data_IF_920133787330
#
_entry.id   IF_920133787330
#
_cell.length_a   1.000
_cell.length_b   1.000
_cell.length_c   1.000
_cell.angle_alpha   90.00
_cell.angle_beta   90.00
_cell.angle_gamma   90.00
#
_symmetry.space_group_name_H-M   'P 1'
#
loop_
_entity.id
_entity.type
_entity.pdbx_description
1 polymer ?
#
# COMPACT_ATOMS: atom_id res chain seq x y z
N UNK A 1 12.75 61.94 -30.85
CA UNK A 1 11.76 62.06 -30.45
C UNK A 1 11.75 60.39 -29.88
N UNK A 2 11.89 59.95 -28.81
CA UNK A 2 12.11 58.61 -28.64
C UNK A 2 10.35 58.16 -27.70
N UNK A 3 9.75 57.48 -28.28
CA UNK A 3 8.46 57.13 -27.21
C UNK A 3 9.15 55.80 -27.49
N UNK A 4 9.17 55.26 -26.20
CA UNK A 4 9.49 53.83 -25.47
C UNK A 4 8.25 53.65 -24.32
N UNK A 5 6.99 53.06 -24.83
CA UNK A 5 5.85 52.75 -23.71
C UNK A 5 6.69 51.47 -22.90
N UNK A 6 6.99 51.41 -22.04
CA UNK A 6 7.28 50.32 -21.33
C UNK A 6 5.47 50.05 -21.02
N UNK A 7 5.12 48.62 -21.43
CA UNK A 7 4.24 48.37 -20.86
C UNK A 7 4.07 47.32 -20.03
N UNK A 8 3.81 47.64 -18.83
CA UNK A 8 4.42 46.51 -17.41
C UNK A 8 3.29 45.53 -17.47
N UNK A 9 3.33 44.55 -16.83
CA UNK A 9 2.90 42.98 -17.22
C UNK A 9 1.02 43.29 -16.87
N UNK A 10 0.68 43.32 -17.47
CA UNK A 10 -1.10 43.24 -17.25
C UNK A 10 -2.08 42.00 -16.17
N UNK A 11 -1.80 42.01 -15.08
CA UNK A 11 -2.02 41.17 -14.45
C UNK A 11 -3.53 41.28 -14.40
N UNK A 12 -4.33 39.74 -14.76
CA UNK A 12 -5.93 39.72 -14.70
C UNK A 12 -6.43 39.96 -13.39
N UNK A 13 -7.57 41.09 -12.80
CA UNK A 13 -7.85 41.35 -11.72
C UNK A 13 -8.96 40.08 -11.10
N UNK A 14 -9.28 39.36 -12.18
CA UNK A 14 -10.52 38.17 -12.14
C UNK A 14 -9.66 36.95 -11.22
N UNK A 15 -8.09 36.75 -10.99
CA UNK A 15 -7.92 35.76 -10.38
C UNK A 15 -7.88 35.96 -8.94
N UNK A 16 -7.72 37.00 -8.53
CA UNK A 16 -8.31 37.62 -7.25
C UNK A 16 -9.91 37.47 -6.40
N UNK A 17 -9.61 37.05 -5.98
CA UNK A 17 -11.55 36.76 -5.58
C UNK A 17 -11.26 37.96 -4.23
N UNK A 18 -11.20 39.55 -5.16
CA UNK A 18 -11.61 40.62 -4.44
C UNK A 18 -12.78 40.84 -4.00
N UNK A 19 -13.26 40.22 -2.79
CA UNK A 19 -14.99 40.82 -3.34
C UNK A 19 -14.78 42.76 -3.31
N UNK A 20 -15.72 43.40 -3.74
CA UNK A 20 -15.60 45.00 -4.03
C UNK A 20 -15.81 45.78 -3.28
N UNK A 21 -15.96 45.01 -1.70
CA UNK A 21 -16.34 45.83 -0.69
C UNK A 21 -15.50 45.90 0.55
N UNK A 22 -14.03 46.46 0.08
CA UNK A 22 -13.26 46.54 1.44
C UNK A 22 -12.57 47.84 0.81
N UNK A 23 -12.05 48.88 1.30
CA UNK A 23 -11.24 49.89 1.61
C UNK A 23 -10.07 49.41 2.03
N UNK A 24 -9.75 48.45 1.69
CA UNK A 24 -8.14 47.92 2.48
C UNK A 24 -7.48 48.66 1.24
N UNK A 25 -6.30 49.66 1.60
CA UNK A 25 -5.43 49.77 1.05
C UNK A 25 -4.90 48.81 0.13
N UNK A 26 -4.67 48.76 -1.36
CA UNK A 26 -4.00 47.69 -1.84
C UNK A 26 -2.64 46.95 -1.32
N UNK A 27 -1.92 48.06 -1.20
CA UNK A 27 -0.54 47.14 -0.42
C UNK A 27 -0.82 46.72 0.79
N UNK A 28 -1.72 46.45 1.63
CA UNK A 28 -2.48 45.78 2.80
C UNK A 28 -2.85 44.57 2.79
N UNK A 29 -3.37 44.86 1.29
CA UNK A 29 -4.20 43.36 0.83
C UNK A 29 -3.26 42.58 0.02
N UNK A 30 -1.98 43.18 -0.92
CA UNK A 30 -0.59 42.91 -1.27
C UNK A 30 -0.27 41.79 -0.05
N UNK A 31 0.20 42.22 1.65
CA UNK A 31 1.04 41.85 2.52
C UNK A 31 0.12 40.67 2.65
N UNK A 32 -1.17 40.93 3.07
CA UNK A 32 -1.96 40.03 3.46
C UNK A 32 -2.17 39.01 2.93
N UNK A 33 -1.62 38.96 1.26
CA UNK A 33 -2.35 37.98 0.33
C UNK A 33 -0.84 36.78 0.08
N UNK A 34 0.42 37.52 0.08
CA UNK A 34 1.43 37.16 0.11
C UNK A 34 1.90 36.10 1.77
N UNK A 35 1.76 36.98 2.53
CA UNK A 35 1.50 36.33 3.55
C UNK A 35 0.56 35.21 4.01
N UNK A 36 -0.58 34.95 3.59
CA UNK A 36 -1.09 33.61 3.18
C UNK A 36 -0.56 32.98 2.22
N UNK A 37 -0.24 33.04 1.59
CA UNK A 37 0.59 32.09 -0.01
C UNK A 37 1.37 31.16 1.03
N UNK A 38 2.57 31.71 1.38
CA UNK A 38 3.38 31.59 2.18
C UNK A 38 3.38 31.00 3.47
N UNK A 39 2.11 30.80 4.15
CA UNK A 39 1.51 30.20 5.28
C UNK A 39 1.56 29.12 4.76
N UNK A 40 -0.05 29.33 3.37
CA UNK A 40 0.02 28.11 2.96
C UNK A 40 0.57 26.86 2.08
N UNK A 41 1.69 27.39 1.81
CA UNK A 41 3.08 26.82 1.39
C UNK A 41 3.38 26.21 2.33
N UNK A 42 3.93 26.75 3.92
CA UNK A 42 4.44 26.26 4.76
C UNK A 42 3.67 25.29 5.68
N UNK A 43 2.57 25.39 5.42
CA UNK A 43 1.78 24.28 6.06
C UNK A 43 1.61 23.01 5.11
N UNK A 44 1.18 23.40 3.94
CA UNK A 44 1.46 22.35 3.19
C UNK A 44 3.06 21.54 3.36
N UNK A 45 4.00 21.91 3.52
CA UNK A 45 4.92 21.39 3.75
C UNK A 45 5.11 20.68 5.00
N UNK A 46 4.52 21.01 5.93
CA UNK A 46 4.58 20.64 7.47
C UNK A 46 3.53 19.19 7.11
N UNK A 47 2.48 19.49 6.57
CA UNK A 47 1.25 18.14 6.34
C UNK A 47 2.23 16.81 5.34
N UNK A 48 3.24 17.38 4.55
CA UNK A 48 3.44 16.37 3.57
C UNK A 48 4.72 15.82 4.36
N UNK A 49 5.51 16.20 5.28
CA UNK A 49 6.30 15.70 6.22
C UNK A 49 5.21 15.19 6.77
N UNK A 50 4.21 15.23 7.80
CA UNK A 50 3.72 14.52 9.01
C UNK A 50 3.24 13.22 8.29
N UNK A 51 2.54 13.34 6.66
CA UNK A 51 1.84 12.62 6.58
C UNK A 51 3.27 11.22 6.25
N UNK A 52 4.36 11.89 5.82
CA UNK A 52 5.48 10.66 4.58
C UNK A 52 6.05 10.14 6.42
N UNK A 53 6.31 10.50 7.54
CA UNK A 53 6.51 10.07 8.80
C UNK A 53 5.10 8.96 9.25
N UNK A 54 4.04 9.24 8.79
CA UNK A 54 2.85 8.51 9.47
C UNK A 54 2.54 7.12 8.33
N UNK A 55 2.89 7.59 6.68
CA UNK A 55 3.63 6.59 6.27
C UNK A 55 4.29 5.61 6.35
N UNK A 56 5.62 5.95 6.72
CA UNK A 56 6.79 5.17 7.19
C UNK A 56 6.67 4.47 8.77
N UNK A 57 5.77 5.31 9.75
CA UNK A 57 5.47 4.44 10.78
C UNK A 57 4.32 3.18 10.44
N UNK A 58 3.28 3.54 9.90
CA UNK A 58 2.26 2.01 9.85
C UNK A 58 3.26 1.41 8.23
N UNK A 59 4.20 1.60 7.94
CA UNK A 59 4.51 0.75 6.86
C UNK A 59 5.70 -0.21 7.92
N UNK A 60 6.49 0.58 9.01
CA UNK A 60 7.56 -0.39 9.88
C UNK A 60 6.73 -1.39 10.92
N UNK A 61 5.75 -0.55 11.08
CA UNK A 61 4.18 -1.53 12.28
C UNK A 61 4.06 -2.72 11.50
N UNK A 62 3.72 -2.70 10.09
CA UNK A 62 3.20 -3.89 9.22
C UNK A 62 4.27 -4.24 9.26
N UNK A 63 5.48 -4.36 9.49
CA UNK A 63 6.79 -5.15 8.84
C UNK A 63 6.80 -6.61 9.63
N UNK A 64 5.76 -7.77 9.85
CA UNK A 64 5.84 -8.73 9.77
C UNK A 64 7.36 -9.99 9.64
N UNK A 65 8.04 -9.99 10.88
CA UNK A 65 9.23 -10.20 10.39
C UNK A 65 9.30 -12.09 11.45
N UNK A 66 8.98 -12.90 10.93
CA UNK A 66 8.81 -13.89 11.86
C UNK A 66 10.26 -14.34 11.69
N UNK A 67 10.82 -14.88 12.98
CA UNK A 67 11.78 -15.56 12.94
C UNK A 67 12.42 -17.01 12.59
N UNK A 68 12.94 -16.53 11.34
CA UNK A 68 13.45 -17.49 10.04
C UNK A 68 15.05 -17.90 10.41
N UNK A 69 15.20 -19.00 10.78
CA UNK A 69 16.51 -19.65 11.00
C UNK A 69 17.24 -19.89 9.75
N UNK A 70 18.54 -20.40 9.30
CA UNK A 70 19.33 -21.39 8.40
C UNK A 70 18.41 -22.33 8.66
N UNK A 71 18.09 -23.41 7.47
CA UNK A 71 17.42 -24.31 6.98
C UNK A 71 16.42 -24.83 6.97
N UNK A 72 15.30 -23.52 7.71
CA UNK A 72 13.87 -23.62 8.40
C UNK A 72 13.92 -23.83 6.82
N UNK A 73 12.28 -24.69 6.54
CA UNK A 73 11.52 -24.48 5.26
C UNK A 73 10.81 -23.57 5.30
N UNK A 74 10.03 -23.14 4.03
CA UNK A 74 9.66 -21.98 3.77
C UNK A 74 8.61 -22.18 2.68
N UNK A 75 8.02 -21.28 2.07
CA UNK A 75 7.18 -20.90 1.69
C UNK A 75 7.64 -19.62 0.89
N UNK A 76 7.60 -19.51 -0.65
CA UNK A 76 8.14 -17.83 -1.06
C UNK A 76 6.14 -17.03 -1.84
N UNK A 77 6.36 -16.18 -1.99
CA UNK A 77 5.47 -15.18 -2.17
C UNK A 77 5.35 -15.49 -3.37
N UNK A 78 4.24 -15.75 -4.37
CA UNK A 78 3.61 -15.60 -6.03
C UNK A 78 3.79 -13.94 -6.48
N UNK A 79 4.65 -13.75 -7.06
CA UNK A 79 5.12 -12.35 -7.90
C UNK A 79 5.31 -12.67 -9.04
N UNK A 80 5.09 -13.39 -9.79
CA UNK A 80 4.87 -13.75 -11.44
C UNK A 80 3.82 -14.11 -11.99
N UNK A 81 2.61 -14.25 -10.82
CA UNK A 81 1.02 -14.20 -11.23
C UNK A 81 0.42 -13.11 -12.34
N UNK A 82 -0.16 -13.28 -13.42
CA UNK A 82 -0.67 -12.40 -14.02
C UNK A 82 -2.12 -12.03 -14.23
N UNK A 83 -2.87 -11.55 -14.32
CA UNK A 83 -4.95 -11.51 -14.17
C UNK A 83 -5.33 -11.67 -12.99
N UNK A 84 -6.12 -13.16 -12.72
CA UNK A 84 -6.84 -12.84 -11.63
C UNK A 84 -6.86 -12.97 -10.96
N UNK A 85 -5.51 -11.89 -10.10
CA UNK A 85 -5.13 -11.92 -8.65
C UNK A 85 -5.64 -12.40 -7.56
N UNK A 86 -7.20 -12.15 -7.63
CA UNK A 86 -7.86 -12.33 -6.75
C UNK A 86 -8.25 -13.46 -6.01
N UNK A 87 -8.57 -14.55 -6.81
CA UNK A 87 -8.69 -15.86 -6.70
C UNK A 87 -7.01 -17.09 -6.67
N UNK A 88 -5.85 -16.16 -6.70
CA UNK A 88 -4.54 -16.98 -6.65
C UNK A 88 -4.14 -16.95 -5.60
N UNK A 89 -3.45 -18.04 -5.11
CA UNK A 89 -2.93 -18.59 -4.27
C UNK A 89 -1.64 -17.00 -3.99
N UNK A 90 -1.63 -16.38 -2.42
CA UNK A 90 -0.29 -15.47 -1.96
C UNK A 90 0.80 -16.34 -1.97
N UNK A 91 0.90 -17.36 -1.86
CA UNK A 91 2.18 -18.35 -1.47
C UNK A 91 2.18 -19.39 -2.25
N UNK A 92 3.46 -19.85 -2.60
CA UNK A 92 3.80 -20.96 -3.99
C UNK A 92 3.49 -21.92 -3.07
N UNK A 93 3.40 -23.37 -3.39
CA UNK A 93 3.52 -24.63 -3.23
C UNK A 93 4.53 -25.21 -2.57
N UNK A 94 5.24 -24.93 -3.70
CA UNK A 94 6.74 -25.61 -3.52
C UNK A 94 7.24 -25.08 -2.34
N UNK A 95 7.54 -25.88 -1.47
CA UNK A 95 8.84 -25.52 -0.08
C UNK A 95 10.34 -25.69 -0.44
N UNK A 96 10.53 -24.48 0.00
CA UNK A 96 11.91 -24.12 -0.08
C UNK A 96 13.14 -24.35 1.40
N UNK A 97 14.66 -24.59 1.24
CA UNK A 97 15.27 -24.00 2.66
C UNK A 97 15.93 -22.91 2.79
N UNK A 98 15.86 -22.61 3.54
CA UNK A 98 16.70 -21.01 3.73
C UNK A 98 18.41 -21.52 3.70
N UNK A 99 19.43 -20.55 2.92
CA UNK A 99 20.75 -21.07 2.58
C UNK A 99 21.29 -20.04 4.12
N UNK A 100 20.87 -18.87 3.44
CA UNK A 100 21.52 -17.52 4.11
C UNK A 100 20.82 -16.94 4.45
N UNK A 101 21.01 -16.53 5.57
CA UNK A 101 20.17 -14.72 5.76
C UNK A 101 21.12 -13.96 6.40
N UNK A 102 20.22 -12.75 5.88
CA UNK A 102 20.35 -11.37 5.98
C UNK A 102 19.72 -10.57 7.16
N UNK A 103 20.06 -9.14 7.23
CA UNK A 103 18.74 -8.11 8.23
C UNK A 103 17.94 -8.56 7.27
N UNK A 104 17.62 -7.66 5.91
CA UNK A 104 16.17 -7.74 5.57
C UNK A 104 15.94 -8.39 4.07
N UNK A 105 17.08 -9.62 3.75
CA UNK A 105 17.02 -10.23 2.62
C UNK A 105 17.05 -12.11 3.33
N UNK A 106 16.56 -12.77 2.34
CA UNK A 106 16.71 -14.28 2.65
C UNK A 106 17.22 -14.72 1.59
N UNK A 107 18.32 -15.92 1.88
CA UNK A 107 18.24 -17.06 0.52
C UNK A 107 18.38 -18.19 0.78
N UNK A 108 17.12 -18.73 -0.51
CA UNK A 108 16.54 -20.03 -0.25
C UNK A 108 17.01 -20.44 -1.65
N UNK A 109 16.84 -22.17 -1.35
CA UNK A 109 17.05 -22.98 -2.31
C UNK A 109 15.90 -24.05 -2.67
N UNK A 110 15.31 -24.29 -3.39
CA UNK A 110 14.62 -25.66 -3.56
C UNK A 110 14.69 -26.80 -2.61
N UNK A 111 14.25 -27.33 -2.20
CA UNK A 111 14.09 -27.93 -1.18
C UNK A 111 14.42 -29.64 -1.57
N UNK A 112 14.31 -30.27 -2.80
CA UNK A 112 14.40 -31.33 -4.11
C UNK A 112 15.86 -31.00 -4.44
N UNK A 113 16.58 -29.97 -3.89
CA UNK A 113 17.84 -29.55 -4.03
C UNK A 113 18.56 -29.17 -5.74
N UNK A 114 17.38 -29.95 -6.86
CA UNK A 114 17.79 -29.50 -7.90
C UNK A 114 17.25 -27.71 -8.28
N UNK A 115 17.95 -26.80 -8.12
CA UNK A 115 17.35 -25.58 -8.58
C UNK A 115 18.27 -24.48 -8.28
N UNK A 116 17.86 -23.14 -8.34
CA UNK A 116 19.03 -21.86 -8.54
C UNK A 116 18.64 -21.59 -7.24
N UNK A 117 19.49 -20.60 -6.23
CA UNK A 117 19.47 -20.40 -5.28
C UNK A 117 18.49 -18.64 -5.73
N UNK A 118 17.62 -18.36 -4.79
CA UNK A 118 16.84 -17.07 -4.93
C UNK A 118 17.05 -16.11 -3.70
N UNK A 119 17.44 -14.97 -4.05
CA UNK A 119 17.51 -14.21 -3.17
C UNK A 119 15.75 -13.11 -2.83
N UNK A 120 15.74 -13.26 -1.77
CA UNK A 120 14.22 -12.40 -1.65
C UNK A 120 14.15 -11.72 -0.12
N UNK A 121 13.16 -10.91 -0.32
CA UNK A 121 13.16 -10.10 0.95
C UNK A 121 11.94 -10.61 1.91
N UNK A 122 12.50 -10.78 3.26
CA UNK A 122 12.08 -11.03 4.55
C UNK A 122 10.50 -11.65 4.44
N UNK A 123 9.95 -10.16 3.66
CA UNK A 123 8.40 -10.17 3.53
C UNK A 123 7.47 -11.42 2.54
N UNK A 124 8.76 -12.07 1.72
CA UNK A 124 7.87 -12.69 0.57
C UNK A 124 8.47 -14.07 1.16
N UNK A 125 8.57 -14.45 2.42
CA UNK A 125 8.92 -15.45 2.68
C UNK A 125 8.05 -15.90 4.10
N UNK A 126 7.55 -17.31 4.46
CA UNK A 126 6.72 -17.09 5.40
C UNK A 126 7.34 -18.66 5.91
N UNK A 127 7.59 -19.27 7.16
CA UNK A 127 7.76 -20.21 7.64
C UNK A 127 6.55 -21.30 7.20
N UNK A 128 7.39 -22.69 6.81
CA UNK A 128 6.26 -23.44 6.53
C UNK A 128 6.10 -24.60 7.88
N UNK A 129 4.86 -24.30 8.38
CA UNK A 129 4.71 -25.23 9.75
C UNK A 129 4.34 -26.63 9.52
N UNK A 130 4.29 -26.93 8.36
CA UNK A 130 4.04 -28.63 8.01
C UNK A 130 5.11 -29.32 8.71
N UNK A 131 4.62 -30.11 10.03
CA UNK A 131 5.56 -31.12 10.55
C UNK A 131 5.94 -32.10 9.40
N UNK A 132 7.23 -32.46 8.88
CA UNK A 132 7.31 -33.92 8.53
C UNK A 132 6.83 -34.90 9.32
N UNK A 133 5.65 -35.45 9.18
CA UNK A 133 5.07 -37.01 9.27
C UNK A 133 6.33 -38.08 8.66
N UNK A 134 7.42 -38.63 9.14
CA UNK A 134 8.45 -39.30 8.90
C UNK A 134 7.50 -41.06 9.07
N UNK A 135 6.99 -41.30 7.79
CA UNK A 135 6.17 -42.57 7.69
C UNK A 135 6.03 -43.67 8.72
N UNK A 136 4.58 -44.08 8.47
CA UNK A 136 4.42 -45.80 8.60
C UNK A 136 3.09 -45.71 7.55
N UNK A 137 2.98 -46.51 6.63
CA UNK A 137 1.96 -46.83 5.81
C UNK A 137 0.86 -47.85 6.65
N UNK A 138 -0.01 -47.99 7.04
CA UNK A 138 -0.87 -48.33 7.02
C UNK A 138 -2.31 -47.93 6.30
N UNK A 139 -2.39 -48.92 5.40
CA UNK A 139 -4.19 -48.24 4.40
C UNK A 139 -5.06 -48.73 5.74
N UNK A 140 -5.63 -47.70 5.65
CA UNK A 140 -7.24 -47.87 6.03
C UNK A 140 -7.80 -46.57 5.27
N UNK A 141 -8.92 -47.02 4.55
CA UNK A 141 -10.02 -45.98 4.39
C UNK A 141 -10.74 -46.12 4.55
N UNK A 142 -11.05 -45.10 5.16
CA UNK A 142 -12.18 -44.24 5.90
C UNK A 142 -13.41 -43.08 5.19
N UNK A 143 -13.64 -43.23 4.28
CA UNK A 143 -14.75 -42.23 3.74
C UNK A 143 -15.64 -41.79 4.55
N UNK A 144 -15.08 -40.26 5.11
CA UNK A 144 -15.90 -39.66 5.65
C UNK A 144 -15.92 -38.31 4.44
N UNK A 145 -16.79 -38.52 4.12
CA UNK A 145 -17.51 -37.42 3.09
C UNK A 145 -17.73 -35.84 4.26
N UNK A 146 -16.41 -35.30 3.86
CA UNK A 146 -16.38 -33.94 5.27
C UNK A 146 -17.01 -32.82 3.55
N UNK A 147 -18.33 -32.75 3.53
CA UNK A 147 -18.97 -31.41 3.06
C UNK A 147 -18.59 -30.73 3.15
N UNK A 148 -17.49 -29.70 2.28
CA UNK A 148 -17.40 -28.78 2.38
C UNK A 148 -18.28 -28.16 2.11
N UNK A 149 -19.20 -27.33 2.99
CA UNK A 149 -20.47 -26.49 3.07
C UNK A 149 -19.72 -25.16 2.56
N UNK A 150 -19.84 -24.48 1.60
CA UNK A 150 -19.33 -23.29 1.57
C UNK A 150 -20.05 -22.45 1.83
N UNK A 151 -18.97 -21.87 3.20
CA UNK A 151 -19.11 -20.86 4.16
C UNK A 151 -19.71 -19.49 3.82
N UNK A 152 -21.13 -19.28 3.13
CA UNK A 152 -22.27 -18.24 2.78
C UNK A 152 -21.89 -17.15 3.86
N UNK A 153 -21.37 -16.24 3.75
CA UNK A 153 -21.44 -14.57 4.67
C UNK A 153 -22.89 -14.59 5.23
N UNK A 154 -23.30 -15.07 6.49
CA UNK A 154 -24.25 -14.63 6.84
C UNK A 154 -24.53 -13.31 7.52
N UNK A 155 -23.68 -12.39 6.64
CA UNK A 155 -23.30 -11.02 7.16
C UNK A 155 -24.29 -10.22 7.00
N UNK A 156 -25.36 -9.65 7.80
CA UNK A 156 -26.36 -8.64 7.60
C UNK A 156 -26.69 -8.16 6.65
N UNK A 157 -25.35 -7.19 6.39
CA UNK A 157 -24.97 -6.16 5.75
C UNK A 157 -24.45 -6.47 4.16
N UNK A 158 -24.40 -7.69 3.81
CA UNK A 158 -23.90 -8.38 2.51
C UNK A 158 -24.84 -7.91 1.64
N UNK A 159 -24.65 -6.77 0.46
CA UNK A 159 -25.08 -5.79 -0.26
C UNK A 159 -26.03 -4.39 0.28
N UNK A 160 -25.19 -4.63 1.39
CA UNK A 160 -25.46 -2.83 2.24
C UNK A 160 -24.65 -2.44 1.88
N UNK A 161 -24.24 -1.86 0.70
CA UNK A 161 -23.23 -0.50 0.68
C UNK A 161 -23.55 0.76 1.53
N UNK A 162 -22.78 1.88 2.23
CA UNK A 162 -22.78 2.47 2.71
C UNK A 162 -23.28 3.86 1.85
N UNK A 163 -22.94 3.57 0.54
CA UNK A 163 -23.32 4.52 -0.35
C UNK A 163 -24.33 4.12 -1.38
N UNK A 164 -25.75 4.30 -0.80
CA UNK A 164 -27.15 3.90 -1.69
C UNK A 164 -27.27 4.08 -2.95
N UNK A 165 -26.68 5.08 -3.32
CA UNK A 165 -26.64 5.45 -4.74
C UNK A 165 -25.76 5.08 -5.82
N UNK A 166 -24.93 4.09 -5.54
CA UNK A 166 -23.30 3.93 -6.04
C UNK A 166 -22.50 4.78 -6.39
N UNK A 167 -22.83 6.46 -5.84
CA UNK A 167 -21.80 7.37 -7.02
C UNK A 167 -20.56 7.48 -6.40
N UNK A 168 -19.56 7.85 -6.95
CA UNK A 168 -18.29 8.30 -6.93
C UNK A 168 -18.46 9.01 -5.66
N UNK A 169 -17.40 9.19 -5.04
CA UNK A 169 -17.18 10.20 -3.74
C UNK A 169 -17.12 11.11 -3.96
N UNK A 170 -17.07 11.47 -5.68
CA UNK A 170 -16.14 12.73 -5.35
C UNK A 170 -17.73 13.53 -5.92
N UNK A 171 -18.60 12.89 -5.55
CA UNK A 171 -19.77 13.88 -5.98
C UNK A 171 -20.36 14.49 -4.24
N UNK A 172 -19.70 14.23 -3.68
CA UNK A 172 -20.58 14.30 -2.02
C UNK A 172 -19.64 15.42 -1.42
N UNK A 173 -18.41 15.90 -2.36
CA UNK A 173 -17.43 16.81 -1.74
C UNK A 173 -18.00 18.00 -2.71
N UNK A 174 -19.11 18.95 -0.82
CA UNK A 174 -19.13 20.66 -1.27
C UNK A 174 -18.43 20.79 -0.19
#
# INVERSE_FOLDING_TARGET
MSLEGSVGPIIPSKLINVTDETDQSLDEWIIAHQNRLRYAYEKAGEQTKDRAEYRKTKHDEKRFNPEICVDDKVYIRNRGVHGRNKIQDTWSSTVYRVVRLSENTVSVEPNDGAGVSRTLNRRDVIKCNIQQSVDDNSSESDSSDDMFIPRRTTRATAGKHTNPNRLPNSIFSK
#
